data_IF_188498366714
#
_entry.id   IF_188498366714
#
_cell.length_a   1.000
_cell.length_b   1.000
_cell.length_c   1.000
_cell.angle_alpha   90.00
_cell.angle_beta   90.00
_cell.angle_gamma   90.00
#
_symmetry.space_group_name_H-M   'P 1'
#
loop_
_entity.id
_entity.type
_entity.pdbx_description
1 polymer ?
#
# COMPACT_ATOMS: atom_id res chain seq x y z
N UNK A 1 3.56 -15.58 -0.72
CA UNK A 1 3.12 -14.67 -1.70
C UNK A 1 2.12 -13.65 -1.19
N UNK A 2 2.07 -12.74 -0.83
CA UNK A 2 1.37 -11.44 -0.42
C UNK A 2 0.03 -11.37 -1.27
N UNK A 3 -0.72 -11.12 -1.11
CA UNK A 3 -2.30 -10.97 -1.99
C UNK A 3 -2.75 -9.83 -1.11
N UNK A 4 -3.90 -9.03 -1.82
CA UNK A 4 -4.86 -7.61 -1.77
C UNK A 4 -5.86 -7.76 -2.90
N UNK A 5 -6.84 -8.19 -1.86
CA UNK A 5 -8.25 -7.70 -3.02
C UNK A 5 -8.90 -6.90 -2.52
N UNK A 6 -9.30 -5.64 -3.35
CA UNK A 6 -9.71 -4.40 -3.16
C UNK A 6 -11.33 -4.63 -4.00
N UNK A 7 -12.27 -3.41 -3.24
CA UNK A 7 -13.38 -2.96 -4.27
C UNK A 7 -13.45 -1.79 -3.52
N UNK A 8 -13.63 -0.58 -4.70
CA UNK A 8 -14.06 0.63 -3.84
C UNK A 8 -15.32 1.06 -5.23
N UNK A 9 -16.16 1.74 -4.17
CA UNK A 9 -17.67 2.54 -5.37
C UNK A 9 -17.09 3.77 -4.23
N UNK A 10 -16.88 5.17 -4.99
CA UNK A 10 -17.22 6.33 -4.09
C UNK A 10 -18.67 6.73 -3.85
N UNK A 11 -19.33 5.91 -4.75
CA UNK A 11 -20.91 6.30 -4.58
C UNK A 11 -21.75 5.30 -4.72
N UNK A 12 -21.65 4.29 -3.48
CA UNK A 12 -22.43 3.66 -3.62
C UNK A 12 -24.28 4.01 -3.80
N UNK A 13 -24.99 2.74 -4.54
CA UNK A 13 -25.84 2.99 -4.88
C UNK A 13 -27.37 2.77 -3.61
N UNK A 14 -26.61 1.46 -3.19
CA UNK A 14 -27.56 0.99 -1.84
C UNK A 14 -27.06 1.59 -0.03
N UNK A 15 -27.85 1.67 0.67
CA UNK A 15 -27.54 1.77 1.63
C UNK A 15 -26.52 0.79 2.69
N UNK A 16 -26.54 -0.22 2.38
CA UNK A 16 -26.07 -1.75 2.92
C UNK A 16 -24.31 -2.08 2.16
N UNK A 17 -24.04 -1.36 1.05
CA UNK A 17 -23.37 -1.11 0.80
C UNK A 17 -21.74 -0.27 1.01
N UNK A 18 -20.23 -1.39 1.02
CA UNK A 18 -19.37 -0.59 2.01
C UNK A 18 -19.02 0.37 0.44
N UNK A 19 -18.17 1.32 0.91
CA UNK A 19 -17.39 2.61 -0.10
C UNK A 19 -16.13 1.97 -0.35
N UNK A 20 -15.33 1.07 0.35
CA UNK A 20 -14.13 0.36 -0.02
C UNK A 20 -14.45 -1.00 1.16
N UNK A 21 -14.24 -1.89 0.08
CA UNK A 21 -13.67 -3.38 0.93
C UNK A 21 -12.26 -3.35 0.24
N UNK A 22 -11.69 -4.25 1.69
CA UNK A 22 -9.91 -4.18 1.41
C UNK A 22 -9.83 -5.66 2.15
N UNK A 23 -9.03 -6.57 1.88
CA UNK A 23 -8.61 -7.61 2.32
C UNK A 23 -7.31 -8.20 1.93
N UNK A 24 -6.50 -7.99 2.91
CA UNK A 24 -5.05 -8.35 2.32
C UNK A 24 -4.44 -9.57 3.18
N UNK A 25 -3.77 -10.21 2.43
CA UNK A 25 -2.78 -11.34 3.43
C UNK A 25 -1.64 -11.06 2.70
N UNK A 26 -0.58 -10.58 3.97
CA UNK A 26 0.39 -10.83 4.24
C UNK A 26 1.43 -12.27 4.18
N UNK A 27 2.29 -13.23 3.43
CA UNK A 27 2.96 -14.27 3.36
C UNK A 27 4.26 -13.91 3.84
N UNK A 28 4.82 -14.17 4.71
CA UNK A 28 5.90 -14.21 5.14
C UNK A 28 6.59 -15.07 6.43
N UNK A 29 7.87 -15.39 6.34
CA UNK A 29 8.84 -16.41 7.26
C UNK A 29 8.04 -15.76 8.60
N UNK A 30 7.74 -16.75 9.59
CA UNK A 30 7.11 -16.80 10.77
C UNK A 30 8.28 -16.38 11.60
N UNK A 31 9.09 -16.33 11.93
CA UNK A 31 10.78 -15.75 12.35
C UNK A 31 10.76 -14.56 12.45
N UNK A 32 9.75 -13.69 11.35
CA UNK A 32 10.04 -12.38 11.09
C UNK A 32 9.43 -11.61 12.05
N UNK A 33 10.63 -10.77 13.25
CA UNK A 33 9.22 -10.39 13.85
C UNK A 33 8.48 -9.04 13.72
N UNK A 34 7.29 -9.06 14.18
CA UNK A 34 6.23 -7.94 14.01
C UNK A 34 5.45 -7.50 15.25
N UNK A 35 4.85 -6.41 14.94
CA UNK A 35 3.74 -6.31 16.07
C UNK A 35 2.67 -6.32 15.59
N UNK A 36 1.61 -6.90 16.08
CA UNK A 36 0.02 -6.90 15.84
C UNK A 36 -0.63 -5.52 15.44
N UNK A 37 -1.61 -5.15 14.50
CA UNK A 37 -1.88 -4.13 14.26
C UNK A 37 -2.57 -3.40 15.84
N UNK A 38 -2.29 -2.37 15.31
CA UNK A 38 -2.55 -1.38 16.98
C UNK A 38 -2.30 0.00 16.76
N UNK A 39 -2.83 1.36 17.11
CA UNK A 39 -2.65 2.27 16.96
C UNK A 39 -1.29 3.08 17.37
N UNK A 40 -0.73 3.60 16.57
CA UNK A 40 0.72 4.52 16.84
C UNK A 40 0.69 5.92 15.54
N UNK A 41 1.44 6.41 16.22
CA UNK A 41 1.84 7.95 15.30
C UNK A 41 1.69 9.03 16.45
N UNK A 42 1.55 9.91 15.90
CA UNK A 42 1.37 11.66 16.54
C UNK A 42 -0.48 11.08 17.19
N UNK A 43 -0.72 11.26 18.34
CA UNK A 43 -2.25 11.04 18.65
C UNK A 43 -2.79 9.66 18.42
N UNK A 44 -2.02 8.41 17.81
CA UNK A 44 -2.30 7.00 17.93
C UNK A 44 -3.35 7.84 16.73
N UNK A 45 -3.10 7.91 15.71
CA UNK A 45 -4.37 7.91 14.33
C UNK A 45 -3.94 7.22 13.26
N UNK A 46 -2.51 5.85 13.35
CA UNK A 46 -2.59 5.01 12.51
C UNK A 46 -2.35 4.21 13.04
N UNK A 47 -3.77 2.97 12.44
CA UNK A 47 -3.86 2.01 12.30
C UNK A 47 -3.20 1.10 11.45
N UNK A 48 -1.86 -0.09 11.82
CA UNK A 48 -0.90 -1.08 11.26
C UNK A 48 -0.61 -1.85 12.01
N UNK A 49 -0.57 -3.02 11.50
CA UNK A 49 1.00 -3.97 12.09
C UNK A 49 2.61 -2.98 12.41
N UNK A 50 3.71 -3.45 12.51
CA UNK A 50 4.59 -3.06 12.09
C UNK A 50 5.63 -4.47 12.54
N UNK A 51 6.62 -4.30 10.93
CA UNK A 51 7.84 -4.85 11.27
C UNK A 51 8.74 -4.34 12.19
N UNK A 52 9.59 -5.40 12.58
CA UNK A 52 10.21 -5.24 13.97
C UNK A 52 11.69 -5.88 13.38
N UNK A 53 11.61 -5.99 12.19
CA UNK A 53 12.98 -6.92 11.66
C UNK A 53 14.59 -5.58 11.56
N UNK A 54 15.39 -5.85 12.42
CA UNK A 54 16.65 -5.01 12.28
C UNK A 54 16.70 -4.54 11.34
N UNK A 55 17.03 -3.41 10.66
CA UNK A 55 17.22 -1.79 9.85
C UNK A 55 15.82 -2.08 9.24
N UNK A 56 14.93 -2.54 9.43
CA UNK A 56 13.28 -2.54 9.28
C UNK A 56 12.22 -1.87 9.70
N UNK A 57 12.62 -1.44 11.13
CA UNK A 57 11.59 -1.15 11.85
C UNK A 57 10.69 0.09 11.76
N UNK A 58 9.51 -0.48 12.44
CA UNK A 58 8.60 0.85 11.98
C UNK A 58 8.22 1.14 10.71
N UNK A 59 8.56 -0.33 9.61
CA UNK A 59 8.06 -0.10 8.30
C UNK A 59 6.51 -0.72 8.38
N UNK A 60 5.55 -1.02 7.56
CA UNK A 60 4.78 -1.18 7.25
C UNK A 60 4.11 -2.15 6.25
N UNK A 61 3.01 -2.77 6.11
CA UNK A 61 2.60 -3.95 4.54
C UNK A 61 1.26 -3.02 4.06
N UNK A 62 0.34 -2.51 5.54
CA UNK A 62 -0.93 -1.81 5.21
C UNK A 62 -1.41 -1.55 6.41
N UNK A 63 -1.77 0.09 6.20
CA UNK A 63 -2.05 0.51 7.15
C UNK A 63 -3.40 1.57 6.60
N UNK A 64 -4.03 2.02 8.00
CA UNK A 64 -5.52 2.79 7.61
C UNK A 64 -5.12 4.29 8.60
N UNK A 65 -4.99 5.89 8.20
CA UNK A 65 -5.02 6.81 9.36
C UNK A 65 -6.48 7.15 9.10
N UNK A 66 -6.96 7.82 10.84
CA UNK A 66 -7.97 7.91 10.67
C UNK A 66 -8.43 9.36 10.14
N UNK A 67 -7.78 10.06 9.02
CA UNK A 67 -7.72 11.15 8.63
C UNK A 67 -8.10 10.47 7.04
N UNK A 68 -8.11 8.97 7.01
CA UNK A 68 -8.94 8.53 6.12
C UNK A 68 -7.53 8.53 4.81
N UNK A 69 -6.30 8.27 4.91
CA UNK A 69 -4.98 7.80 4.29
C UNK A 69 -5.17 6.14 4.48
N UNK A 70 -5.52 5.46 3.14
CA UNK A 70 -5.00 4.16 3.67
C UNK A 70 -4.14 3.91 2.31
N UNK A 71 -2.64 3.32 2.61
CA UNK A 71 -1.65 2.33 1.85
C UNK A 71 -1.56 0.79 2.30
N UNK A 72 -1.16 0.16 1.07
CA UNK A 72 -1.17 -1.34 1.07
C UNK A 72 0.26 -1.23 -0.12
N UNK A 73 1.07 -2.41 0.70
CA UNK A 73 2.01 -3.16 -0.04
C UNK A 73 2.65 -4.63 -0.57
N UNK A 74 2.48 -5.08 -1.41
CA UNK A 74 2.91 -6.44 -2.16
C UNK A 74 4.64 -6.69 -2.76
N UNK A 75 5.05 -7.39 -2.38
CA UNK A 75 6.57 -7.47 -2.86
C UNK A 75 6.00 -7.85 -4.61
N UNK A 76 6.98 -7.86 -5.42
CA UNK A 76 7.21 -7.61 -6.87
C UNK A 76 8.27 -9.34 -6.73
N UNK A 77 7.42 -10.59 -7.59
CA UNK A 77 8.49 -11.49 -7.42
C UNK A 77 9.39 -10.93 -8.53
N UNK A 78 10.68 -10.76 -7.98
CA UNK A 78 11.66 -11.01 -9.10
C UNK A 78 12.87 -11.91 -8.81
N UNK A 79 13.38 -12.82 -9.86
CA UNK A 79 14.64 -13.91 -9.24
C UNK A 79 15.77 -13.05 -8.38
N UNK A 80 16.48 -11.97 -8.64
CA UNK A 80 17.27 -11.39 -8.14
C UNK A 80 16.83 -10.02 -7.14
N UNK A 81 17.31 -9.89 -6.08
CA UNK A 81 17.41 -9.36 -4.98
C UNK A 81 18.72 -8.55 -4.65
N UNK A 82 18.41 -7.25 -4.98
CA UNK A 82 19.38 -6.71 -4.21
C UNK A 82 19.66 -6.46 -2.52
N UNK A 83 20.61 -6.62 -2.14
CA UNK A 83 20.94 -6.80 -0.61
C UNK A 83 20.79 -5.36 0.16
N UNK A 84 21.04 -4.31 -0.88
CA UNK A 84 21.56 -3.16 -0.34
C UNK A 84 20.40 -2.09 -0.35
N UNK A 85 19.22 -2.71 -1.42
CA UNK A 85 17.99 -2.16 -1.23
C UNK A 85 17.58 -1.72 -0.26
N UNK A 86 17.07 -0.82 -0.17
CA UNK A 86 15.73 0.47 1.02
C UNK A 86 14.80 -0.59 1.18
N UNK A 87 13.76 -0.61 2.41
CA UNK A 87 12.98 -1.61 3.15
C UNK A 87 11.78 -0.84 2.71
N UNK A 88 11.19 -1.14 1.47
CA UNK A 88 9.78 -0.72 1.09
C UNK A 88 8.61 -1.04 2.46
N UNK A 89 9.01 -1.21 3.42
CA UNK A 89 7.75 -1.44 4.33
C UNK A 89 7.78 0.84 4.94
N UNK A 90 9.05 1.24 4.75
CA UNK A 90 8.83 2.66 5.14
C UNK A 90 7.75 3.39 4.16
N UNK A 91 7.77 3.02 3.05
CA UNK A 91 6.99 3.70 1.85
C UNK A 91 5.28 3.58 2.49
N UNK A 92 4.83 2.84 3.21
CA UNK A 92 3.60 2.75 3.02
C UNK A 92 3.67 3.92 4.68
N UNK A 93 4.74 3.64 5.71
CA UNK A 93 4.79 4.67 6.69
C UNK A 93 4.80 5.51 6.84
N UNK A 94 5.57 6.22 5.76
CA UNK A 94 5.88 7.94 5.28
C UNK A 94 4.60 7.93 4.83
N UNK A 95 4.05 7.87 4.05
CA UNK A 95 3.05 7.95 3.14
C UNK A 95 1.16 8.22 4.10
N UNK A 96 1.48 7.57 5.37
CA UNK A 96 0.00 7.20 6.52
C UNK A 96 0.67 9.01 7.36
N UNK A 97 2.07 9.39 7.78
CA UNK A 97 2.59 10.27 8.38
C UNK A 97 2.89 11.87 7.98
N UNK A 98 2.91 11.81 6.49
CA UNK A 98 2.55 12.81 5.53
C UNK A 98 1.34 13.46 5.32
N UNK A 99 0.96 14.47 4.97
CA UNK A 99 0.20 15.64 4.56
C UNK A 99 0.22 15.40 2.77
N UNK A 100 0.67 14.63 2.43
CA UNK A 100 0.92 14.88 0.89
C UNK A 100 -0.35 14.01 0.19
N UNK A 101 -0.79 14.56 -1.02
CA UNK A 101 -1.97 13.36 -1.60
C UNK A 101 -1.54 12.20 -2.22
N UNK A 102 -1.98 11.15 -2.63
CA UNK A 102 -1.46 9.66 -3.07
C UNK A 102 -0.93 10.12 -4.03
N UNK A 103 -1.62 10.70 -5.02
CA UNK A 103 -1.21 10.94 -6.43
C UNK A 103 0.64 11.66 -6.77
N UNK A 104 0.80 12.73 -5.52
CA UNK A 104 2.01 13.78 -5.96
C UNK A 104 2.82 12.52 -4.62
N UNK A 105 2.48 12.19 -3.93
CA UNK A 105 3.37 11.03 -3.12
C UNK A 105 4.26 9.91 -3.91
N UNK A 106 3.24 9.31 -4.98
CA UNK A 106 3.69 8.09 -5.79
C UNK A 106 4.40 8.60 -6.81
N UNK A 107 4.01 9.99 -7.30
CA UNK A 107 5.40 10.31 -8.49
C UNK A 107 6.42 10.61 -7.35
N UNK A 108 6.35 11.24 -6.25
CA UNK A 108 7.65 11.21 -5.50
C UNK A 108 8.76 9.91 -5.07
N UNK A 109 7.77 8.87 -5.29
CA UNK A 109 7.92 7.58 -4.98
C UNK A 109 8.35 6.85 -6.66
N UNK A 110 7.87 7.22 -7.22
CA UNK A 110 8.22 6.89 -8.83
C UNK A 110 9.61 7.36 -9.01
N UNK A 111 10.45 8.41 -9.25
CA UNK A 111 11.73 8.98 -9.08
C UNK A 111 12.82 8.39 -8.38
N UNK A 112 12.21 7.60 -7.08
CA UNK A 112 13.39 7.12 -6.17
C UNK A 112 12.76 5.46 -5.98
N UNK A 113 12.22 5.04 -7.00
CA UNK A 113 11.89 3.65 -7.34
C UNK A 113 13.46 2.25 -7.85
N UNK A 114 14.15 2.95 -8.08
CA UNK A 114 15.20 2.47 -8.50
C UNK A 114 16.42 1.86 -6.86
N UNK A 115 15.33 2.90 -5.45
CA UNK A 115 16.33 2.34 -4.38
C UNK A 115 15.88 1.24 -3.82
N UNK A 116 14.69 0.85 -4.41
CA UNK A 116 13.96 -0.25 -3.80
C UNK A 116 13.96 -1.99 -4.67
N UNK A 117 14.25 -3.04 -4.30
CA UNK A 117 13.48 -4.32 -4.74
C UNK A 117 12.46 -4.21 -5.01
N UNK A 118 11.90 -4.98 -6.10
CA UNK A 118 10.27 -4.53 -6.68
C UNK A 118 9.54 -4.91 -5.61
N UNK A 119 8.36 -3.92 -6.03
CA UNK A 119 6.60 -3.83 -5.57
C UNK A 119 6.36 -3.11 -6.05
N UNK A 120 4.73 -2.95 -5.40
CA UNK A 120 3.49 -2.69 -5.46
C UNK A 120 3.23 -1.66 -4.88
N UNK A 121 2.50 -0.45 -4.77
CA UNK A 121 2.24 0.44 -4.08
C UNK A 121 0.94 1.11 -4.11
N UNK A 122 0.16 0.39 -3.35
CA UNK A 122 -1.97 1.40 -3.31
C UNK A 122 -1.86 2.60 -2.49
N UNK A 123 -2.20 3.94 -2.87
CA UNK A 123 -2.19 4.79 -1.71
C UNK A 123 -3.16 5.74 -2.09
N UNK A 124 -4.21 5.44 -1.19
CA UNK A 124 -5.26 6.22 -1.15
C UNK A 124 -5.75 7.19 0.03
N UNK A 125 -6.77 7.85 -1.10
CA UNK A 125 -6.70 9.53 0.14
C UNK A 125 -8.88 9.27 -0.03
N UNK A 126 -9.18 9.02 1.57
CA UNK A 126 -10.09 8.51 1.52
C UNK A 126 -11.22 9.99 1.92
N UNK A 127 -12.27 10.69 1.22
CA UNK A 127 -12.40 11.37 1.76
C UNK A 127 -13.93 11.64 1.25
N UNK A 128 -15.21 12.38 2.64
CA UNK A 128 -16.29 12.35 2.45
C UNK A 128 -16.62 14.40 1.63
N UNK A 129 -15.25 14.69 1.72
CA UNK A 129 -15.45 16.02 1.30
C UNK A 129 -14.93 16.29 -0.15
N UNK A 130 -13.90 15.73 -0.52
CA UNK A 130 -13.07 16.01 -1.63
C UNK A 130 -13.52 14.50 -2.55
N UNK A 131 -14.06 13.34 -2.01
CA UNK A 131 -14.00 12.57 -2.63
C UNK A 131 -12.90 11.34 -2.38
N UNK A 132 -13.13 10.07 -3.03
CA UNK A 132 -11.68 8.96 -2.68
C UNK A 132 -10.93 8.75 -3.84
N UNK A 133 -9.24 9.08 -3.80
CA UNK A 133 -8.43 8.81 -4.45
C UNK A 133 -7.71 7.79 -4.55
N UNK A 134 -7.83 6.89 -5.14
CA UNK A 134 -7.05 5.53 -4.70
C UNK A 134 -5.99 5.51 -5.94
N UNK A 135 -4.97 5.44 -5.98
CA UNK A 135 -4.17 5.42 -6.77
C UNK A 135 -2.61 4.33 -6.67
N UNK A 136 -2.09 3.57 -7.70
CA UNK A 136 -1.29 2.91 -7.73
C UNK A 136 -0.01 2.65 -9.02
N UNK A 137 1.02 2.32 -8.14
CA UNK A 137 2.11 2.84 -8.68
C UNK A 137 2.78 1.24 -8.32
N UNK A 138 3.86 0.24 -9.48
CA UNK A 138 4.68 -0.43 -9.14
C UNK A 138 5.86 -0.10 -9.80
N UNK A 139 7.10 -0.51 -9.82
CA UNK A 139 8.68 0.09 -9.69
C UNK A 139 9.16 -0.86 -11.01
N UNK A 140 8.15 -2.09 -11.20
CA UNK A 140 8.60 -2.95 -12.17
C UNK A 140 7.67 -2.98 -13.57
N UNK A 141 7.09 -1.68 -13.64
CA UNK A 141 6.17 -1.17 -14.67
C UNK A 141 6.17 -0.15 -14.99
N UNK A 142 5.11 0.46 -15.42
CA UNK A 142 4.86 1.84 -16.23
C UNK A 142 5.57 2.79 -15.43
N UNK A 143 6.65 3.55 -15.74
CA UNK A 143 6.80 4.80 -15.20
C UNK A 143 6.58 6.20 -13.95
N UNK A 144 5.31 5.86 -14.78
CA UNK A 144 4.04 6.94 -13.86
C UNK A 144 2.88 6.35 -13.21
N UNK A 145 2.74 6.12 -11.97
CA UNK A 145 1.59 6.11 -10.87
C UNK A 145 0.51 6.34 -11.79
N UNK A 146 -0.63 6.00 -11.97
CA UNK A 146 -1.97 6.14 -12.06
C UNK A 146 -3.15 6.24 -10.71
N UNK A 147 -4.43 6.64 -11.14
CA UNK A 147 -5.37 6.69 -10.90
C UNK A 147 -5.98 5.59 -11.06
N UNK A 148 -6.42 4.87 -10.20
CA UNK A 148 -7.91 3.67 -10.45
C UNK A 148 -9.36 4.37 -10.49
N UNK A 149 -9.61 3.52 -11.72
CA UNK A 149 -11.21 4.00 -11.12
C UNK A 149 -12.13 3.03 -10.51
N UNK A 150 -13.16 3.18 -10.02
CA UNK A 150 -13.99 2.46 -9.24
C UNK A 150 -14.13 1.32 -9.59
N UNK A 151 -13.51 0.05 -9.23
CA UNK A 151 -14.00 -1.22 -9.39
C UNK A 151 -13.58 -2.25 -8.60
N UNK A 152 -13.28 -3.82 -8.87
CA UNK A 152 -12.86 -4.67 -8.17
C UNK A 152 -11.37 -4.94 -8.67
N UNK A 153 -10.14 -5.15 -7.68
CA UNK A 153 -8.85 -5.76 -7.90
C UNK A 153 -8.42 -6.41 -7.35
N UNK A 154 -7.75 -7.36 -7.98
CA UNK A 154 -6.47 -8.21 -7.57
C UNK A 154 -5.23 -8.09 -7.79
N UNK A 155 -4.20 -7.91 -6.58
CA UNK A 155 -3.08 -7.44 -6.54
C UNK A 155 -2.27 -8.41 -5.97
N UNK A 156 -0.90 -9.01 -6.05
CA UNK A 156 -0.13 -9.65 -5.82
C UNK A 156 1.22 -9.65 -6.00
N UNK A 157 2.26 -10.92 -6.54
CA UNK A 157 3.45 -10.34 -6.27
C UNK A 157 3.43 -10.25 -7.57
N UNK A 158 2.76 -9.77 -8.92
CA UNK A 158 2.98 -9.35 -9.92
C UNK A 158 2.78 -7.86 -10.48
N UNK A 159 2.82 -7.25 -11.21
CA UNK A 159 2.01 -6.12 -11.76
C UNK A 159 0.13 -5.78 -11.44
N UNK A 160 -0.23 -4.65 -11.38
CA UNK A 160 -1.46 -4.87 -11.29
C UNK A 160 -1.94 -5.45 -12.76
N UNK A 161 -2.91 -5.84 -12.64
CA UNK A 161 -3.87 -6.50 -14.08
C UNK A 161 -2.69 -7.62 -15.02
N UNK A 162 -1.75 -8.61 -14.11
CA UNK A 162 -1.43 -8.94 -15.20
C UNK A 162 -2.16 -10.75 -14.85
N UNK A 163 -2.27 -11.12 -16.23
CA UNK A 163 -3.19 -12.61 -15.96
C UNK A 163 -2.01 -13.61 -15.68
N UNK A 164 -3.05 -13.89 -14.12
CA UNK A 164 -2.41 -15.52 -13.81
C UNK A 164 -2.56 -16.71 -14.55
N UNK A 165 -1.37 -17.35 -14.71
CA UNK A 165 -1.86 -18.85 -15.53
C UNK A 165 -1.44 -19.72 -14.75
#
# INVERSE_FOLDING_TARGET
MCIIFFKFDPRPVSKNTYRLILAANRDEFYSRPSKLADFWGNNNEILSGLDMEEGKEGGTWLGISTRGKLAALTNYLQPQLDWQARGRGELVTHFLTTDVDSLSYLKKVSMEGHLYNGFNLIAADLSTAKGDVICYYGNRGEPDPIVLTPGTYGLSNALLETPWR
#
